data_IF_236116232253
#
_entry.id   IF_236116232253
#
_cell.length_a   1.000
_cell.length_b   1.000
_cell.length_c   1.000
_cell.angle_alpha   90.00
_cell.angle_beta   90.00
_cell.angle_gamma   90.00
#
_symmetry.space_group_name_H-M   'P 1'
#
loop_
_entity.id
_entity.type
_entity.pdbx_description
1 polymer ?
#
# COMPACT_ATOMS: atom_id res chain seq x y z
N UNK A 1 1.92 -13.10 -5.97
CA UNK A 1 1.06 -11.94 -7.01
C UNK A 1 -0.13 -12.04 -5.55
N UNK A 2 -1.42 -12.51 -4.88
CA UNK A 2 -2.15 -12.42 -4.40
C UNK A 2 -1.86 -12.03 -2.53
N UNK A 3 -0.75 -12.31 -2.24
CA UNK A 3 0.21 -11.40 -0.72
C UNK A 3 1.06 -10.30 -0.80
N UNK A 4 1.49 -10.25 -2.04
CA UNK A 4 2.13 -8.75 -2.08
C UNK A 4 0.42 -7.99 -2.45
N UNK A 5 -0.05 -7.88 -2.85
CA UNK A 5 -1.51 -7.08 -3.34
C UNK A 5 -1.85 -6.52 -2.10
N UNK A 6 -2.14 -7.53 -1.17
CA UNK A 6 -3.04 -7.90 0.44
C UNK A 6 -2.27 -6.90 1.30
N UNK A 7 -0.69 -7.24 1.01
CA UNK A 7 -0.13 -5.96 2.00
C UNK A 7 0.24 -5.10 1.92
N UNK A 8 0.06 -4.93 0.73
CA UNK A 8 0.78 -2.95 -0.52
C UNK A 8 -1.05 -2.66 0.49
N UNK A 9 -1.84 -3.25 -0.12
CA UNK A 9 -3.45 -2.34 0.48
C UNK A 9 -3.70 -1.89 1.57
N UNK A 10 -3.31 -3.39 2.34
CA UNK A 10 -3.32 -3.24 3.82
C UNK A 10 -2.06 -2.17 4.86
N UNK A 11 -1.25 -2.49 4.08
CA UNK A 11 -0.07 -1.15 4.81
C UNK A 11 -0.49 0.26 4.44
N UNK A 12 -1.18 0.33 2.90
CA UNK A 12 -1.72 1.81 2.93
C UNK A 12 -2.82 2.09 3.59
N UNK A 13 -3.68 1.46 3.81
CA UNK A 13 -4.91 1.89 5.04
C UNK A 13 -4.91 1.56 6.08
N UNK A 14 -3.69 1.44 6.49
CA UNK A 14 -3.16 1.60 8.14
C UNK A 14 -2.23 3.02 8.46
N UNK A 15 -1.33 2.75 7.28
CA UNK A 15 -1.05 4.37 7.76
C UNK A 15 -1.58 5.51 7.20
N UNK A 16 -2.81 5.22 6.36
CA UNK A 16 -3.64 6.72 6.00
C UNK A 16 -4.59 6.31 6.94
N UNK A 17 -4.93 5.67 8.42
CA UNK A 17 -6.00 5.81 8.99
C UNK A 17 -5.17 6.13 10.39
N UNK A 18 -3.67 6.00 10.30
CA UNK A 18 -2.90 6.67 11.43
C UNK A 18 -2.78 7.89 11.27
N UNK A 19 -2.64 8.49 9.66
CA UNK A 19 -2.15 10.11 9.75
C UNK A 19 -3.88 10.70 9.99
N UNK A 20 -4.98 10.02 9.59
CA UNK A 20 -6.25 10.62 9.61
C UNK A 20 -5.93 10.98 11.62
N UNK A 21 -6.22 10.09 12.13
CA UNK A 21 -6.25 9.89 13.80
C UNK A 21 -5.18 10.93 14.36
N UNK A 22 -3.89 11.26 13.81
CA UNK A 22 -3.10 12.11 14.29
C UNK A 22 -3.48 13.52 13.70
N UNK A 23 -4.10 13.82 12.71
CA UNK A 23 -4.22 14.90 11.86
C UNK A 23 -2.53 15.25 11.04
N UNK A 24 -2.59 17.11 11.62
CA UNK A 24 -1.41 17.72 10.79
C UNK A 24 -0.39 17.24 11.18
N UNK A 25 -0.37 16.73 12.45
CA UNK A 25 1.17 16.32 13.46
C UNK A 25 1.58 14.91 12.77
N UNK A 26 1.08 13.95 12.24
CA UNK A 26 1.14 12.72 11.39
C UNK A 26 1.64 13.06 10.13
N UNK A 27 1.84 14.78 9.67
CA UNK A 27 2.75 14.97 8.43
C UNK A 27 3.61 15.59 8.70
N UNK A 28 3.50 16.03 9.95
CA UNK A 28 5.03 17.14 9.89
C UNK A 28 6.57 15.77 10.30
N UNK A 29 7.37 16.30 9.91
CA UNK A 29 8.61 15.11 9.88
C UNK A 29 9.27 15.11 11.45
N UNK A 30 8.34 15.45 12.44
CA UNK A 30 8.99 14.91 13.93
C UNK A 30 8.53 13.47 14.15
N UNK A 31 7.65 13.03 13.32
CA UNK A 31 7.24 11.71 13.39
C UNK A 31 7.15 10.50 11.81
N UNK A 32 7.23 9.54 12.32
CA UNK A 32 7.60 9.00 10.95
C UNK A 32 6.50 8.60 10.47
N UNK A 33 5.20 8.78 10.72
CA UNK A 33 4.03 8.91 9.99
C UNK A 33 4.24 9.36 8.73
N UNK A 34 4.99 10.65 7.96
CA UNK A 34 4.51 11.02 6.73
C UNK A 34 5.27 10.19 5.64
N UNK A 35 6.95 9.49 6.49
CA UNK A 35 7.89 8.37 5.80
C UNK A 35 7.22 7.62 5.16
N UNK A 36 6.32 6.64 6.73
CA UNK A 36 5.43 5.78 6.15
C UNK A 36 4.77 5.83 5.18
N UNK A 37 4.15 6.92 4.92
CA UNK A 37 2.83 7.09 4.13
C UNK A 37 3.32 7.27 3.04
N UNK A 38 4.66 7.75 2.25
CA UNK A 38 5.27 7.95 1.14
C UNK A 38 6.18 6.01 0.95
N UNK A 39 6.62 5.61 1.77
CA UNK A 39 7.45 3.98 1.77
C UNK A 39 5.83 3.25 1.08
N UNK A 40 5.16 3.44 1.82
CA UNK A 40 3.77 2.15 1.90
C UNK A 40 3.32 2.80 0.54
N UNK A 41 3.52 3.76 -0.04
CA UNK A 41 2.94 4.28 -1.44
C UNK A 41 3.48 3.31 -2.47
N UNK A 42 4.60 3.39 -2.04
CA UNK A 42 5.79 2.49 -3.24
C UNK A 42 5.23 1.06 -3.54
N UNK A 43 4.65 0.33 -2.65
CA UNK A 43 4.28 -0.80 -2.20
C UNK A 43 3.02 -1.09 -3.44
N UNK A 44 2.14 -0.26 -3.77
CA UNK A 44 1.13 -0.46 -4.52
C UNK A 44 1.98 0.09 -6.23
N UNK A 45 2.63 0.22 -6.56
CA UNK A 45 3.66 1.03 -8.09
C UNK A 45 4.82 0.06 -8.00
N UNK A 46 5.64 -0.45 -6.92
CA UNK A 46 6.94 -0.79 -7.37
C UNK A 46 6.68 -2.17 -7.45
N UNK A 47 7.80 -3.07 -8.14
CA UNK A 47 7.79 -4.59 -8.09
C UNK A 47 6.55 -4.98 -8.76
N UNK A 48 5.91 -4.23 -10.26
CA UNK A 48 4.17 -4.57 -10.51
C UNK A 48 3.15 -3.83 -9.51
N UNK A 49 2.55 -2.79 -10.04
CA UNK A 49 1.13 -2.39 -9.79
C UNK A 49 0.27 -2.94 -9.26
N UNK A 50 -0.83 -2.94 -8.26
CA UNK A 50 -1.96 -3.52 -7.84
C UNK A 50 -2.62 -3.55 -8.67
N UNK A 51 -2.89 -3.27 -9.60
CA UNK A 51 -3.75 -3.55 -11.21
C UNK A 51 -2.91 -4.69 -11.82
N UNK A 52 -1.46 -4.62 -12.02
CA UNK A 52 -0.70 -5.66 -12.92
C UNK A 52 -1.10 -7.12 -11.66
N UNK A 53 -0.79 -7.06 -10.06
CA UNK A 53 -1.27 -7.89 -9.61
C UNK A 53 -2.41 -8.60 -9.78
N UNK A 54 -3.03 -7.98 -9.21
CA UNK A 54 -4.87 -8.52 -10.05
C UNK A 54 -5.07 -9.11 -11.40
N UNK A 55 -4.50 -8.64 -12.54
CA UNK A 55 -3.66 -9.24 -13.80
C UNK A 55 -3.49 -10.82 -13.23
N UNK A 56 -2.19 -10.90 -12.96
CA UNK A 56 -1.61 -12.17 -12.78
C UNK A 56 -2.28 -12.63 -12.25
N UNK A 57 -2.87 -12.46 -10.72
CA UNK A 57 -3.73 -13.45 -10.21
C UNK A 57 -5.05 -13.89 -11.03
N UNK A 58 -6.04 -13.21 -11.64
CA UNK A 58 -6.97 -13.57 -12.22
C UNK A 58 -6.52 -14.19 -13.06
N UNK A 59 -5.65 -14.26 -14.15
CA UNK A 59 -4.97 -15.38 -14.79
C UNK A 59 -4.72 -16.66 -14.10
N UNK A 60 -4.24 -16.25 -12.73
CA UNK A 60 -3.82 -17.92 -11.86
C UNK A 60 -5.23 -18.96 -11.99
N UNK A 61 -6.35 -17.60 -11.48
CA UNK A 61 -7.87 -18.10 -10.45
C UNK A 61 -8.36 -18.96 -12.19
N UNK A 62 -8.35 -18.59 -13.44
CA UNK A 62 -8.95 -18.52 -14.53
C UNK A 62 -8.52 -19.66 -15.70
N UNK A 63 -7.03 -20.14 -14.87
CA UNK A 63 -6.40 -21.05 -15.54
C UNK A 63 -6.00 -20.89 -17.23
N UNK A 64 -5.71 -19.54 -17.20
CA UNK A 64 -5.22 -19.46 -18.60
C UNK A 64 -3.71 -18.35 -18.80
#
# INVERSE_FOLDING_TARGET
AMAKLFASEVSMRATRKAIQITGCEGLVKKFPLERFLRDTKLNEIGEGTSEIQRIVISRQILGR
#
